data_IF_325550539751
#
_entry.id   IF_325550539751
#
_cell.length_a   1.000
_cell.length_b   1.000
_cell.length_c   1.000
_cell.angle_alpha   90.00
_cell.angle_beta   90.00
_cell.angle_gamma   90.00
#
_symmetry.space_group_name_H-M   'P 1'
#
loop_
_entity.id
_entity.type
_entity.pdbx_description
1 polymer ?
#
# COMPACT_ATOMS: atom_id res chain seq x y z
N UNK A 1 -26.44 -79.24 0.46
CA UNK A 1 -25.37 -77.91 1.02
C UNK A 1 -25.32 -76.97 0.24
N UNK A 2 -26.05 -76.35 0.74
CA UNK A 2 -25.61 -74.64 0.30
C UNK A 2 -25.03 -73.31 0.92
N UNK A 3 -24.35 -73.63 0.16
CA UNK A 3 -22.74 -72.68 -0.04
C UNK A 3 -23.19 -71.19 0.07
N UNK A 4 -23.51 -70.54 1.42
CA UNK A 4 -23.85 -69.11 1.29
C UNK A 4 -23.07 -68.36 0.63
N UNK A 5 -23.47 -68.07 -0.46
CA UNK A 5 -22.09 -66.29 -1.38
C UNK A 5 -21.80 -65.20 0.45
N UNK A 6 -20.80 -65.38 0.52
CA UNK A 6 -20.62 -63.98 1.63
C UNK A 6 -20.91 -63.01 1.15
N UNK A 7 -21.76 -62.08 1.57
CA UNK A 7 -22.24 -60.75 0.93
C UNK A 7 -20.90 -59.58 1.78
N UNK A 8 -19.84 -59.60 0.61
CA UNK A 8 -19.08 -58.63 1.12
C UNK A 8 -18.73 -57.70 0.76
N UNK A 9 -20.44 -57.10 0.03
CA UNK A 9 -20.52 -55.42 -0.84
C UNK A 9 -20.83 -54.62 0.01
N UNK A 10 -21.59 -54.56 0.92
CA UNK A 10 -21.62 -53.81 2.20
C UNK A 10 -20.54 -53.66 2.82
N UNK A 11 -19.51 -54.50 3.49
CA UNK A 11 -18.10 -53.63 4.19
C UNK A 11 -17.17 -53.30 3.18
N UNK A 12 -17.11 -53.82 1.89
CA UNK A 12 -16.64 -53.32 0.83
C UNK A 12 -17.53 -51.59 0.64
N UNK A 13 -18.10 -51.30 0.45
CA UNK A 13 -19.05 -50.14 0.54
C UNK A 13 -18.62 -49.27 0.90
N UNK A 14 -19.00 -49.78 2.32
CA UNK A 14 -18.04 -49.02 3.70
C UNK A 14 -16.73 -48.53 3.68
N UNK A 15 -15.75 -49.17 3.68
CA UNK A 15 -14.69 -48.86 3.65
C UNK A 15 -14.23 -47.91 2.37
N UNK A 16 -14.88 -48.04 0.61
CA UNK A 16 -14.73 -47.20 -0.27
C UNK A 16 -15.82 -45.44 0.19
N UNK A 17 -17.10 -45.51 1.00
CA UNK A 17 -17.25 -43.98 1.33
C UNK A 17 -16.21 -43.28 2.21
N UNK A 18 -15.79 -44.64 3.65
CA UNK A 18 -14.84 -44.08 4.42
C UNK A 18 -13.48 -43.80 3.77
N UNK A 19 -12.78 -43.63 2.49
CA UNK A 19 -11.99 -43.50 1.81
C UNK A 19 -12.24 -42.54 1.18
N UNK A 20 -13.21 -42.29 0.71
CA UNK A 20 -14.37 -41.12 -0.04
C UNK A 20 -14.41 -40.13 0.98
N UNK A 21 -14.51 -40.18 1.90
CA UNK A 21 -14.95 -38.80 3.10
C UNK A 21 -13.07 -38.59 3.48
N UNK A 22 -12.44 -39.00 4.06
CA UNK A 22 -10.80 -38.76 4.38
C UNK A 22 -10.56 -38.11 2.75
N UNK A 23 -10.73 -38.54 2.26
CA UNK A 23 -10.28 -37.71 0.85
C UNK A 23 -10.46 -36.45 0.53
N UNK A 24 -12.25 -36.72 0.94
CA UNK A 24 -12.42 -35.14 1.04
C UNK A 24 -12.45 -33.80 1.88
N UNK A 25 -11.85 -34.70 2.92
CA UNK A 25 -11.50 -33.86 4.06
C UNK A 25 -10.18 -33.78 4.27
N UNK A 26 -9.26 -34.18 3.38
CA UNK A 26 -7.69 -33.69 2.90
C UNK A 26 -7.81 -33.04 1.71
N UNK A 27 -8.54 -33.25 1.02
CA UNK A 27 -8.51 -31.82 -0.12
C UNK A 27 -9.23 -30.76 0.57
N UNK A 28 -10.33 -30.52 1.23
CA UNK A 28 -10.69 -29.20 1.96
C UNK A 28 -9.74 -29.04 2.60
N UNK A 29 -9.28 -29.32 3.48
CA UNK A 29 -8.23 -28.85 4.37
C UNK A 29 -6.74 -28.18 3.44
N UNK A 30 -6.67 -29.02 2.33
CA UNK A 30 -5.42 -28.33 1.39
C UNK A 30 -6.22 -27.24 0.61
N UNK A 31 -7.36 -26.68 0.51
CA UNK A 31 -8.02 -25.51 -0.64
C UNK A 31 -7.85 -24.86 1.07
N UNK A 32 -8.27 -24.84 2.13
CA UNK A 32 -8.40 -23.69 3.27
C UNK A 32 -6.64 -23.44 3.75
N UNK A 33 -5.69 -24.14 3.65
CA UNK A 33 -4.48 -24.10 3.50
C UNK A 33 -3.82 -23.13 2.80
N UNK A 34 -4.03 -23.10 1.67
CA UNK A 34 -3.47 -22.47 0.82
C UNK A 34 -4.29 -21.25 0.15
N UNK A 35 -5.72 -21.53 0.50
CA UNK A 35 -6.63 -19.68 0.92
C UNK A 35 -6.28 -18.89 1.60
N UNK A 36 -5.50 -19.56 2.70
CA UNK A 36 -4.64 -18.95 3.87
C UNK A 36 -3.40 -18.60 3.42
N UNK A 37 -2.95 -19.22 2.94
CA UNK A 37 -1.27 -18.41 2.19
C UNK A 37 -1.29 -17.56 1.25
N UNK A 38 -1.71 -17.88 0.23
CA UNK A 38 -2.60 -16.59 -0.68
C UNK A 38 -2.91 -15.33 0.14
N UNK A 39 -3.81 -15.43 1.18
CA UNK A 39 -4.46 -14.01 1.68
C UNK A 39 -3.36 -13.79 2.80
N UNK A 40 -2.36 -14.36 3.30
CA UNK A 40 -1.03 -14.13 3.80
C UNK A 40 -0.52 -12.94 3.01
N UNK A 41 0.30 -13.80 2.11
CA UNK A 41 0.54 -13.23 1.05
C UNK A 41 0.57 -12.06 0.38
N UNK A 42 -0.75 -11.74 -0.01
CA UNK A 42 -1.58 -10.77 -0.25
C UNK A 42 -1.59 -9.30 0.67
N UNK A 43 -1.38 -9.88 1.67
CA UNK A 43 -1.45 -9.22 3.48
C UNK A 43 -0.01 -8.48 3.51
N UNK A 44 0.99 -9.29 3.46
CA UNK A 44 2.67 -9.15 3.15
C UNK A 44 2.97 -7.57 2.48
N UNK A 45 2.33 -8.25 1.13
CA UNK A 45 2.64 -7.67 -0.14
C UNK A 45 1.93 -6.28 0.34
N UNK A 46 0.87 -5.60 0.71
CA UNK A 46 -0.17 -4.83 1.54
C UNK A 46 0.65 -4.17 2.55
N UNK A 47 1.54 -5.03 3.17
CA UNK A 47 2.07 -4.14 4.62
C UNK A 47 3.03 -3.35 3.64
N UNK A 48 3.76 -4.15 3.11
CA UNK A 48 5.21 -3.82 2.72
C UNK A 48 4.78 -2.21 1.49
N UNK A 49 4.05 -1.90 0.94
CA UNK A 49 3.20 -0.87 0.12
C UNK A 49 2.78 0.03 0.71
N UNK A 50 2.29 -0.35 1.91
CA UNK A 50 1.87 0.78 2.89
C UNK A 50 2.66 1.16 3.48
N UNK A 51 4.29 0.56 4.24
CA UNK A 51 5.31 0.87 4.77
C UNK A 51 6.37 2.10 3.35
N UNK A 52 6.09 1.44 2.06
CA UNK A 52 6.56 2.34 1.29
C UNK A 52 5.55 3.83 1.04
N UNK A 53 4.58 4.14 1.35
CA UNK A 53 3.69 5.01 1.38
C UNK A 53 4.02 6.02 2.73
N UNK A 54 3.93 5.34 3.80
CA UNK A 54 4.57 5.79 4.95
C UNK A 54 6.34 6.46 4.71
N UNK A 55 7.36 5.68 3.94
CA UNK A 55 8.24 6.67 3.52
C UNK A 55 8.07 7.18 2.54
N UNK A 56 7.56 7.76 1.86
CA UNK A 56 7.08 8.22 0.33
C UNK A 56 6.35 10.12 1.36
N UNK A 57 5.94 9.92 2.39
CA UNK A 57 5.12 10.88 3.08
C UNK A 57 6.38 11.33 3.76
N UNK A 58 6.65 11.15 4.45
CA UNK A 58 7.96 11.25 5.20
C UNK A 58 9.08 11.80 4.70
N UNK A 59 9.36 10.92 3.45
CA UNK A 59 10.29 11.92 2.35
C UNK A 59 10.20 13.05 1.99
N UNK A 60 8.96 13.31 1.45
CA UNK A 60 8.02 15.02 1.00
C UNK A 60 9.15 15.82 2.14
N UNK A 61 7.79 15.77 3.49
CA UNK A 61 8.38 16.09 4.38
C UNK A 61 10.01 16.72 5.02
N UNK A 62 10.83 15.34 4.83
CA UNK A 62 12.12 16.34 5.18
C UNK A 62 12.91 16.81 3.61
N UNK A 63 12.44 16.11 2.95
CA UNK A 63 12.81 17.16 1.50
C UNK A 63 12.48 18.71 1.47
N UNK A 64 11.09 19.03 1.93
CA UNK A 64 10.25 20.03 1.77
C UNK A 64 10.82 20.79 3.26
N UNK A 65 11.20 20.34 4.64
CA UNK A 65 11.68 20.74 5.45
C UNK A 65 13.62 21.43 5.80
N UNK A 66 13.41 20.37 4.49
CA UNK A 66 15.69 20.62 4.40
C UNK A 66 15.68 21.44 3.70
N UNK A 67 14.97 21.45 2.68
CA UNK A 67 14.79 22.77 1.54
C UNK A 67 14.41 24.03 1.87
N UNK A 68 13.67 24.13 3.25
CA UNK A 68 13.14 25.58 3.77
C UNK A 68 14.31 25.96 4.77
N UNK A 69 15.01 24.88 5.04
CA UNK A 69 16.03 25.22 6.54
C UNK A 69 17.26 25.73 6.04
N UNK A 70 17.56 25.43 4.74
CA UNK A 70 18.78 25.64 4.00
C UNK A 70 19.31 27.12 3.60
N UNK A 71 20.29 27.55 4.77
CA UNK A 71 20.72 28.60 4.63
C UNK A 71 21.86 28.97 3.22
N UNK A 72 22.48 27.85 2.40
CA UNK A 72 23.29 27.64 1.84
C UNK A 72 23.13 26.76 0.38
N UNK A 73 23.87 27.21 -0.84
CA UNK A 73 23.88 25.70 -1.54
C UNK A 73 24.28 24.47 -1.51
N UNK A 74 25.05 24.33 -0.58
CA UNK A 74 25.27 23.20 0.50
C UNK A 74 24.33 22.37 0.84
N UNK A 75 24.10 23.29 1.86
CA UNK A 75 22.58 23.00 2.70
C UNK A 75 21.23 22.43 1.38
N UNK A 76 20.92 22.87 0.10
CA UNK A 76 20.46 22.96 -0.32
C UNK A 76 20.42 21.66 -1.18
N UNK A 77 22.05 21.39 -1.80
CA UNK A 77 22.18 20.26 -2.54
C UNK A 77 22.07 18.79 -1.22
N UNK A 78 22.07 19.40 -0.34
CA UNK A 78 21.96 18.00 0.87
C UNK A 78 20.65 17.64 0.79
N UNK A 79 19.35 18.38 0.91
CA UNK A 79 18.15 18.36 0.46
C UNK A 79 17.87 17.55 -0.78
N UNK A 80 18.50 18.33 -1.72
CA UNK A 80 18.20 17.71 -2.90
C UNK A 80 18.15 16.38 -3.46
N UNK A 81 18.80 15.77 -2.72
CA UNK A 81 19.68 14.15 -2.42
C UNK A 81 18.49 13.69 -2.13
N UNK A 82 17.50 13.60 -1.22
CA UNK A 82 16.34 13.48 -0.77
C UNK A 82 15.02 13.68 -1.79
N UNK A 83 15.24 14.41 -2.58
CA UNK A 83 14.20 14.22 -3.80
C UNK A 83 14.52 12.94 -4.53
N UNK A 84 15.62 12.25 -4.30
CA UNK A 84 16.17 10.91 -5.35
C UNK A 84 15.42 9.56 -4.32
N UNK A 85 14.64 10.02 -3.80
CA UNK A 85 14.10 9.10 -2.72
C UNK A 85 12.61 9.18 -3.13
N UNK A 86 12.03 10.32 -3.51
CA UNK A 86 10.89 10.46 -3.55
C UNK A 86 10.02 9.69 -4.86
N UNK A 87 10.54 9.53 -5.75
CA UNK A 87 10.42 8.86 -7.22
C UNK A 87 10.15 6.91 -7.21
N UNK A 88 11.43 6.04 -6.25
CA UNK A 88 10.88 4.98 -5.89
C UNK A 88 9.72 4.96 -4.65
N UNK A 89 9.62 5.58 -3.77
CA UNK A 89 8.56 5.33 -2.43
C UNK A 89 7.13 5.65 -3.07
N UNK A 90 7.02 6.67 -3.58
CA UNK A 90 5.69 7.07 -4.33
C UNK A 90 5.24 6.27 -5.33
N UNK A 91 6.19 5.67 -6.02
CA UNK A 91 5.83 4.36 -7.27
C UNK A 91 5.44 3.25 -6.71
N UNK A 92 6.08 2.95 -5.36
CA UNK A 92 4.93 1.20 -4.43
C UNK A 92 4.26 2.04 -4.04
N UNK A 93 3.73 2.84 -3.10
CA UNK A 93 2.92 3.88 -2.42
C UNK A 93 1.41 3.94 -3.59
N UNK A 94 1.88 3.90 -4.91
CA UNK A 94 0.68 3.98 -5.60
C UNK A 94 -0.37 2.59 -5.72
N UNK A 95 0.57 1.48 -5.65
CA UNK A 95 0.41 0.25 -5.58
C UNK A 95 -1.03 -0.15 -4.71
N UNK A 96 -0.33 0.78 -3.02
CA UNK A 96 -1.37 0.98 -2.10
C UNK A 96 -2.77 1.65 -2.41
N UNK A 97 -2.77 2.80 -2.92
CA UNK A 97 -3.61 3.95 -2.81
C UNK A 97 -4.80 3.56 -3.73
N UNK A 98 -3.64 2.65 -4.80
CA UNK A 98 -4.90 2.56 -6.23
C UNK A 98 -5.67 1.28 -5.56
N UNK A 99 -5.08 0.08 -4.52
CA UNK A 99 -6.10 -0.50 -3.92
C UNK A 99 -6.91 -0.67 -3.16
N UNK A 100 -6.54 0.60 -2.56
CA UNK A 100 -7.73 1.09 -2.01
C UNK A 100 -9.03 2.11 -2.42
N UNK A 101 -9.08 2.19 -3.63
CA UNK A 101 -9.55 3.04 -4.55
C UNK A 101 -10.70 1.76 -4.66
N UNK A 102 -10.17 0.15 -5.63
CA UNK A 102 -10.55 -0.37 -6.03
C UNK A 102 -11.36 -1.13 -5.02
N UNK A 103 -10.81 -1.18 -3.56
CA UNK A 103 -11.35 -1.54 -2.71
C UNK A 103 -13.04 -0.73 -1.88
N UNK A 104 -12.73 0.01 -2.30
CA UNK A 104 -13.85 0.74 -2.26
C UNK A 104 -14.91 0.90 -3.22
N UNK A 105 -14.76 0.53 -4.03
CA UNK A 105 -15.67 -0.07 -5.36
C UNK A 105 -15.82 1.05 -6.76
N UNK A 106 -14.54 1.86 -6.83
CA UNK A 106 -14.20 2.67 -7.96
C UNK A 106 -13.69 1.63 -9.47
N UNK A 107 -13.97 2.42 -10.41
CA UNK A 107 -13.40 2.08 -11.74
C UNK A 107 -12.17 1.72 -11.72
N UNK A 108 -11.52 0.82 -12.23
CA UNK A 108 -9.73 0.61 -12.22
C UNK A 108 -8.91 2.62 -12.74
N UNK A 109 -9.74 3.08 -14.55
CA UNK A 109 -9.67 4.14 -14.40
C UNK A 109 -9.26 5.59 -13.18
N UNK A 110 -10.61 5.56 -12.06
CA UNK A 110 -10.65 6.22 -11.84
C UNK A 110 -9.69 5.93 -10.53
N UNK A 111 -9.69 4.80 -9.90
CA UNK A 111 -8.81 4.61 -8.87
C UNK A 111 -7.21 4.44 -9.02
N UNK A 112 -6.86 4.91 -10.77
CA UNK A 112 -5.56 4.76 -11.10
C UNK A 112 -5.05 6.50 -11.38
N UNK A 113 -6.35 6.77 -11.76
CA UNK A 113 -5.96 8.54 -12.13
C UNK A 113 -6.18 9.48 -10.68
N UNK A 114 -6.66 9.14 -9.61
CA UNK A 114 -6.75 9.20 -8.44
C UNK A 114 -6.00 9.38 -7.54
N UNK A 115 -4.44 8.44 -8.07
CA UNK A 115 -3.14 8.82 -7.43
C UNK A 115 -1.80 9.14 -8.32
N UNK A 116 -1.98 8.56 -9.19
CA UNK A 116 -1.07 8.72 -10.78
C UNK A 116 -1.16 10.39 -10.97
N UNK A 117 -2.27 11.47 -11.02
CA UNK A 117 -2.03 12.69 -11.42
C UNK A 117 -1.47 13.41 -10.04
N UNK A 118 -2.19 13.19 -9.15
CA UNK A 118 -1.46 13.82 -7.52
C UNK A 118 -0.12 13.75 -8.03
N UNK A 119 0.36 12.71 -7.70
CA UNK A 119 1.65 12.02 -7.28
C UNK A 119 2.89 12.60 -8.46
N UNK A 120 2.63 13.12 -9.67
CA UNK A 120 2.86 13.64 -10.77
C UNK A 120 3.04 15.07 -11.00
N UNK A 121 1.86 15.35 -10.60
CA UNK A 121 1.48 17.05 -10.14
C UNK A 121 2.61 18.18 -8.89
N UNK A 122 2.33 16.70 -8.00
CA UNK A 122 3.95 17.07 -6.93
C UNK A 122 5.15 16.79 -7.59
N UNK A 123 5.34 15.85 -8.24
CA UNK A 123 6.90 15.82 -8.53
C UNK A 123 7.14 16.40 -9.22
N UNK A 124 6.62 17.13 -10.63
CA UNK A 124 6.31 18.26 -11.94
C UNK A 124 6.67 19.69 -10.91
N UNK A 125 6.01 19.89 -10.08
CA UNK A 125 6.01 21.17 -9.00
C UNK A 125 7.48 21.13 -8.23
N UNK A 126 8.00 19.46 -8.03
CA UNK A 126 9.30 20.03 -6.83
C UNK A 126 10.55 20.05 -7.45
N UNK A 127 10.29 19.42 -8.75
CA UNK A 127 11.64 19.30 -10.06
C UNK A 127 12.16 20.29 -10.29
N UNK A 128 12.02 21.52 -9.99
CA UNK A 128 12.93 22.73 -10.76
C UNK A 128 12.96 22.97 -9.40
N UNK A 129 12.77 22.99 -8.33
CA UNK A 129 12.89 23.83 -7.28
C UNK A 129 14.57 23.40 -6.63
N UNK A 130 15.36 24.69 -6.67
CA UNK A 130 16.70 24.60 -6.16
C UNK A 130 17.37 24.66 -7.22
N UNK A 131 17.03 24.47 -8.43
CA UNK A 131 17.83 24.25 -9.63
C UNK A 131 18.50 25.88 -9.89
N UNK A 132 18.09 26.82 -10.12
CA UNK A 132 18.34 27.91 -10.00
C UNK A 132 19.32 28.67 -8.28
N UNK A 133 20.51 28.70 -8.75
CA UNK A 133 21.36 29.50 -8.19
C UNK A 133 21.14 30.53 -7.48
N UNK A 134 21.13 30.35 -6.04
CA UNK A 134 20.85 31.61 -5.54
C UNK A 134 19.57 31.21 -4.30
N UNK A 135 19.12 32.34 -3.56
CA UNK A 135 18.02 32.18 -2.73
C UNK A 135 16.62 31.34 -3.23
N UNK A 136 16.07 30.58 -2.75
CA UNK A 136 15.06 30.00 -3.03
C UNK A 136 14.11 31.30 -3.17
N UNK A 137 13.45 31.37 -4.45
CA UNK A 137 12.44 32.33 -4.75
C UNK A 137 11.38 32.38 -3.55
N UNK A 138 10.04 33.27 -3.80
CA UNK A 138 9.34 33.29 -2.91
C UNK A 138 8.12 32.09 -3.37
N UNK A 139 8.05 31.86 -4.47
CA UNK A 139 7.01 31.32 -5.36
C UNK A 139 7.58 29.48 -4.83
N UNK A 140 8.79 29.27 -5.15
CA UNK A 140 9.51 27.76 -4.16
C UNK A 140 9.54 28.13 -3.26
N UNK A 141 9.60 28.84 -2.18
CA UNK A 141 9.33 28.70 -0.74
C UNK A 141 7.86 28.42 -0.16
N UNK A 142 6.77 29.14 -0.79
CA UNK A 142 5.75 29.10 -0.90
C UNK A 142 4.75 27.72 -0.98
N UNK A 143 5.61 26.63 -2.59
CA UNK A 143 5.21 25.65 -3.19
C UNK A 143 6.31 24.57 -1.70
N UNK A 144 7.26 25.15 -1.20
CA UNK A 144 7.75 24.06 -0.20
C UNK A 144 7.29 23.90 0.73
N UNK A 145 6.64 24.96 1.52
CA UNK A 145 5.49 25.39 2.72
C UNK A 145 4.41 24.05 2.27
N UNK A 146 3.90 24.57 1.14
CA UNK A 146 2.23 23.62 1.15
C UNK A 146 2.57 22.10 0.87
N UNK A 147 3.92 21.89 0.02
CA UNK A 147 4.40 20.61 0.44
C UNK A 147 4.39 19.76 1.91
N UNK A 148 5.51 21.10 2.60
CA UNK A 148 5.71 20.57 3.91
C UNK A 148 4.29 19.90 4.93
N UNK A 149 3.35 20.95 4.91
CA UNK A 149 2.27 21.22 5.22
C UNK A 149 1.45 19.99 4.78
N UNK A 150 1.42 19.78 3.82
CA UNK A 150 0.79 18.30 3.00
C UNK A 150 1.56 16.85 3.46
N UNK A 151 2.54 16.90 3.87
CA UNK A 151 3.80 16.22 4.08
C UNK A 151 3.13 15.48 5.33
N UNK A 152 3.49 16.66 6.15
CA UNK A 152 2.72 16.18 7.73
C UNK A 152 1.43 15.78 7.87
N UNK A 153 0.86 16.35 7.30
CA UNK A 153 -0.69 15.89 7.35
C UNK A 153 -0.82 14.12 6.76
N UNK A 154 -0.46 13.76 5.88
CA UNK A 154 -0.44 12.65 5.00
C UNK A 154 0.56 11.94 6.20
N UNK A 155 1.54 12.36 6.43
CA UNK A 155 2.60 11.53 7.59
C UNK A 155 1.70 11.15 8.55
N UNK A 156 1.34 11.68 9.35
CA UNK A 156 0.18 11.47 10.62
C UNK A 156 -0.67 10.50 10.29
N UNK A 157 -1.57 10.99 9.19
CA UNK A 157 -2.65 9.76 8.69
C UNK A 157 -2.61 8.74 8.73
N UNK A 158 -0.96 8.33 7.68
CA UNK A 158 -0.59 7.24 7.16
C UNK A 158 0.00 6.52 8.92
N UNK A 159 0.00 7.25 9.74
CA UNK A 159 1.11 6.67 10.99
C UNK A 159 -0.42 6.09 12.08
N UNK A 160 -1.30 6.64 11.72
CA UNK A 160 -3.18 6.38 12.14
C UNK A 160 -3.23 4.57 12.34
N UNK A 161 -2.80 3.83 11.36
CA UNK A 161 -2.46 2.51 11.15
C UNK A 161 -0.86 1.82 11.35
N UNK A 162 -0.94 0.71 12.51
CA UNK A 162 0.38 0.30 12.37
C UNK A 162 0.42 -1.13 11.61
N UNK A 163 1.07 -0.65 10.78
CA UNK A 163 1.42 -2.16 9.59
C UNK A 163 1.92 -3.21 10.52
N UNK A 164 0.81 -4.15 10.44
CA UNK A 164 1.23 -5.26 10.49
C UNK A 164 2.72 -6.14 10.39
N UNK A 165 3.49 -7.34 11.26
CA UNK A 165 4.65 -7.97 11.09
C UNK A 165 4.24 -8.99 11.17
N UNK A 166 3.21 -10.00 11.35
CA UNK A 166 3.13 -11.15 11.27
C UNK A 166 1.59 -11.87 10.57
N UNK A 167 1.85 -13.18 10.30
CA UNK A 167 1.02 -14.08 9.29
C UNK A 167 -0.96 -13.31 9.89
N UNK A 168 -1.52 -13.84 10.91
CA UNK A 168 -2.85 -13.28 11.31
C UNK A 168 -3.06 -12.03 11.29
N UNK A 169 -1.92 -11.06 11.22
CA UNK A 169 -2.21 -9.68 10.97
C UNK A 169 -1.99 -9.66 9.77
N UNK A 170 -1.44 -9.74 9.23
CA UNK A 170 -0.95 -9.79 7.49
C UNK A 170 -2.91 -10.46 6.91
N UNK A 171 -3.17 -11.39 7.29
CA UNK A 171 -4.55 -12.26 6.28
C UNK A 171 -5.74 -11.12 7.02
N UNK A 172 -5.83 -10.21 8.24
CA UNK A 172 -6.35 -9.37 8.99
C UNK A 172 -6.43 -7.93 7.61
N UNK A 173 -5.16 -7.53 7.51
CA UNK A 173 -5.11 -6.06 6.52
C UNK A 173 -5.66 -7.38 5.06
N UNK A 174 -5.54 -7.65 5.05
CA UNK A 174 -5.81 -8.60 3.14
C UNK A 174 -7.41 -8.47 3.49
N UNK A 175 -8.02 -8.68 4.69
CA UNK A 175 -9.48 -8.54 4.75
C UNK A 175 -9.69 -6.64 4.49
N UNK A 176 -8.83 -5.49 4.72
CA UNK A 176 -9.61 -4.18 4.37
C UNK A 176 -10.04 -3.75 5.95
N UNK A 177 -10.29 -3.92 6.44
CA UNK A 177 -11.01 -3.53 7.35
C UNK A 177 -10.44 -2.31 8.24
N UNK A 178 -9.14 -2.30 8.40
CA UNK A 178 -8.71 -0.74 9.86
C UNK A 178 -7.71 -0.33 8.78
N UNK A 179 -6.82 -0.61 7.62
CA UNK A 179 -6.03 0.14 6.79
C UNK A 179 -6.60 0.96 5.69
N UNK A 180 -7.97 0.59 5.12
CA UNK A 180 -8.65 0.84 3.80
C UNK A 180 -8.84 2.40 4.19
N UNK A 181 -9.84 3.07 4.93
CA UNK A 181 -10.59 4.14 5.58
C UNK A 181 -8.87 5.01 5.82
N UNK A 182 -8.30 4.55 6.19
CA UNK A 182 -6.74 5.59 6.51
C UNK A 182 -5.81 5.78 5.07
N UNK A 183 -5.88 4.74 4.18
CA UNK A 183 -5.07 4.52 2.91
C UNK A 183 -6.31 5.64 1.91
N UNK A 184 -7.53 5.90 2.01
CA UNK A 184 -8.43 6.68 0.87
C UNK A 184 -8.58 8.05 1.46
N UNK A 185 -8.47 8.43 3.09
CA UNK A 185 -8.06 9.93 3.59
C UNK A 185 -6.99 9.85 3.17
N UNK A 186 -6.02 9.44 3.03
CA UNK A 186 -4.37 9.56 2.75
C UNK A 186 -4.32 10.14 1.30
N UNK A 187 -4.75 9.41 0.24
CA UNK A 187 -5.07 9.57 -1.13
C UNK A 187 -5.94 10.79 -1.26
N UNK A 188 -7.22 11.05 -0.60
CA UNK A 188 -7.92 12.23 -0.46
C UNK A 188 -7.06 13.78 -0.10
N UNK A 189 -6.23 13.67 0.84
CA UNK A 189 -5.08 14.62 1.19
C UNK A 189 -4.01 14.76 -0.24
N UNK A 190 -3.70 13.58 -0.41
CA UNK A 190 -2.73 13.25 -1.75
C UNK A 190 -3.04 14.31 -2.87
N UNK A 191 -4.68 13.95 -3.15
CA UNK A 191 -5.12 15.01 -4.46
C UNK A 191 -5.31 16.67 -3.56
N UNK A 192 -5.80 16.71 -2.92
CA UNK A 192 -5.81 17.85 -1.77
C UNK A 192 -4.36 18.97 -2.23
N UNK A 193 -3.44 18.17 -1.78
CA UNK A 193 -2.21 18.85 -1.72
C UNK A 193 -1.84 18.90 -3.39
N UNK A 194 -1.63 18.19 -4.45
CA UNK A 194 -1.68 18.40 -5.71
C UNK A 194 -2.37 19.73 -5.88
N UNK A 195 -3.52 19.60 -5.87
CA UNK A 195 -4.94 21.02 -6.22
C UNK A 195 -4.01 21.56 -5.59
N UNK A 196 -3.37 22.16 -4.38
CA UNK A 196 -2.61 23.27 -3.51
C UNK A 196 -1.70 23.42 -4.58
N UNK A 197 -0.92 22.79 -5.20
CA UNK A 197 0.33 23.31 -6.23
C UNK A 197 -0.16 23.77 -7.35
N UNK A 198 -1.90 24.03 -8.15
CA UNK A 198 -1.59 24.76 -8.99
C UNK A 198 -1.87 26.43 -8.53
#
# INVERSE_FOLDING_TARGET
MTTGKRTYTVPVLLILMTLMAILIVVLFSRVLLDSQSLKTERGHRLAERYTYCQAYASALEEYSAGMLSAKDEGGRLAAQTLQGRLAPTGGECLGLLYESGIRAGEAKDQATSAVTLPLNAIQDKLEPIGLKGGELSADERKTLETVHAGAVELEQTLQAYSVPTGDQRYRQMQAGVEWLPVARQARDQLQQLAKGLE
#
